data_IF_974851580397
#
_entry.id   IF_974851580397
#
_cell.length_a   1.000
_cell.length_b   1.000
_cell.length_c   1.000
_cell.angle_alpha   90.00
_cell.angle_beta   90.00
_cell.angle_gamma   90.00
#
_symmetry.space_group_name_H-M   'P 1'
#
loop_
_entity.id
_entity.type
_entity.pdbx_description
1 polymer ?
#
# COMPACT_ATOMS: atom_id res chain seq x y z
N UNK A 1 1.65 1.87 -7.12
CA UNK A 1 0.99 2.59 -5.75
C UNK A 1 2.32 2.13 -5.03
N UNK A 2 1.82 3.06 -3.11
CA UNK A 2 1.84 1.65 -2.11
C UNK A 2 1.88 0.26 -2.22
N UNK A 3 0.92 -0.92 -2.29
CA UNK A 3 0.64 -1.50 -2.55
C UNK A 3 1.07 -2.37 -2.87
N UNK A 4 1.76 -2.18 -4.53
CA UNK A 4 2.17 -2.76 -5.23
C UNK A 4 3.50 -3.17 -4.99
N UNK A 5 4.35 -1.89 -4.23
CA UNK A 5 5.52 -1.75 -3.42
C UNK A 5 5.84 -3.05 -2.40
N UNK A 6 4.29 -2.83 -1.93
CA UNK A 6 4.25 -3.84 -0.52
C UNK A 6 4.45 -5.22 -0.86
N UNK A 7 3.38 -5.24 -2.32
CA UNK A 7 3.46 -7.05 -2.87
C UNK A 7 4.92 -7.35 -3.06
N UNK A 8 5.84 -6.22 -3.90
CA UNK A 8 6.99 -7.03 -4.03
C UNK A 8 8.08 -7.00 -2.85
N UNK A 9 7.47 -6.85 -1.42
CA UNK A 9 8.10 -7.05 -0.83
C UNK A 9 9.22 -5.70 0.23
N UNK A 10 9.10 -4.88 -0.40
CA UNK A 10 9.26 -3.64 -0.08
C UNK A 10 8.66 -3.49 1.56
N UNK A 11 9.62 -2.62 2.56
CA UNK A 11 9.33 -2.31 3.87
C UNK A 11 8.63 -1.30 3.53
N UNK A 12 7.84 -0.74 4.42
CA UNK A 12 7.40 0.77 4.85
C UNK A 12 8.07 1.51 4.59
N UNK A 13 9.61 1.73 5.03
CA UNK A 13 10.55 2.62 4.92
C UNK A 13 11.14 2.90 2.87
N UNK A 14 11.48 1.76 2.92
CA UNK A 14 11.83 1.31 1.15
C UNK A 14 10.70 2.47 0.57
N UNK A 15 9.71 2.11 0.55
CA UNK A 15 8.20 2.65 0.13
C UNK A 15 8.49 3.81 0.24
N UNK A 16 8.92 4.72 1.43
CA UNK A 16 8.24 5.91 1.68
C UNK A 16 9.82 6.74 0.98
N UNK A 17 11.35 6.12 0.81
CA UNK A 17 11.99 6.67 0.60
C UNK A 17 12.08 6.33 -1.05
N UNK A 18 11.92 5.11 -1.84
CA UNK A 18 11.30 5.20 -3.19
C UNK A 18 10.18 6.17 -3.67
N UNK A 19 9.63 6.23 -3.03
CA UNK A 19 8.55 7.33 -3.24
C UNK A 19 8.91 8.83 -3.38
N UNK A 20 10.01 9.48 -2.46
CA UNK A 20 10.66 10.89 -2.23
C UNK A 20 9.31 11.40 -1.11
N UNK A 21 8.98 10.35 0.04
CA UNK A 21 7.81 10.78 0.87
C UNK A 21 8.30 10.66 2.49
N UNK A 22 7.72 11.45 3.32
CA UNK A 22 7.97 10.89 4.28
C UNK A 22 7.36 9.70 5.14
N UNK A 23 7.75 8.83 5.74
CA UNK A 23 7.63 7.20 6.16
C UNK A 23 5.94 7.65 6.48
N UNK A 24 5.72 8.57 7.32
CA UNK A 24 4.06 9.15 7.96
C UNK A 24 2.82 9.43 6.65
N UNK A 25 3.46 9.88 5.76
CA UNK A 25 2.86 9.91 4.53
C UNK A 25 2.11 8.52 3.69
N UNK A 26 3.09 7.74 3.72
CA UNK A 26 3.04 6.58 3.10
C UNK A 26 1.82 5.91 4.11
N UNK A 27 1.78 5.65 5.36
CA UNK A 27 1.18 5.61 6.78
C UNK A 27 -0.36 6.10 5.97
N UNK A 28 -0.63 7.24 5.86
CA UNK A 28 -1.53 8.00 5.69
C UNK A 28 -2.23 7.66 4.44
N UNK A 29 -1.46 7.48 2.91
CA UNK A 29 -1.95 6.99 2.63
C UNK A 29 -2.25 5.70 2.46
N UNK A 30 -1.59 4.14 3.19
CA UNK A 30 -2.20 3.34 3.66
C UNK A 30 -3.46 3.29 4.10
N UNK A 31 -3.93 3.78 5.05
CA UNK A 31 -4.96 4.12 5.79
C UNK A 31 -5.78 4.78 4.84
N UNK A 32 -6.14 5.78 4.28
CA UNK A 32 -6.98 6.12 3.00
C UNK A 32 -7.15 4.93 2.42
N UNK A 33 -6.24 4.40 1.90
CA UNK A 33 -6.16 3.21 0.65
C UNK A 33 -6.77 2.09 1.70
N UNK A 34 -7.10 1.65 2.77
CA UNK A 34 -7.36 0.60 3.52
C UNK A 34 -9.13 1.22 3.35
N UNK A 35 -9.30 2.10 3.72
CA UNK A 35 -11.00 2.73 4.28
C UNK A 35 -11.57 2.96 2.81
N UNK A 36 -10.86 3.14 1.76
CA UNK A 36 -11.24 2.73 0.34
C UNK A 36 -11.86 1.44 -0.40
N UNK A 37 -10.80 0.22 0.20
CA UNK A 37 -10.55 -0.76 -0.52
C UNK A 37 -11.74 -1.91 0.64
N UNK A 38 -12.48 -0.96 1.77
CA UNK A 38 -12.61 -1.43 2.73
C UNK A 38 -12.09 -3.06 3.46
N UNK A 39 -10.73 -2.70 3.69
CA UNK A 39 -10.03 -4.27 4.13
C UNK A 39 -9.33 -3.56 4.65
N UNK A 40 -8.91 -4.27 6.53
CA UNK A 40 -8.33 -4.25 7.50
C UNK A 40 -6.68 -4.28 7.47
N UNK A 41 -6.44 -4.89 6.28
CA UNK A 41 -4.84 -5.19 7.07
C UNK A 41 -4.19 -5.57 4.84
N UNK A 42 -2.39 -5.12 4.91
CA UNK A 42 -2.31 -4.93 3.48
C UNK A 42 -2.56 -5.98 2.61
N UNK A 43 -2.22 -7.28 3.19
CA UNK A 43 -2.17 -9.01 2.51
C UNK A 43 -3.99 -8.86 2.30
N UNK A 44 -4.61 -8.16 2.92
CA UNK A 44 -6.67 -7.84 1.93
C UNK A 44 -6.26 -6.78 1.07
N UNK A 45 -5.66 -6.09 0.74
CA UNK A 45 -5.29 -4.81 -0.05
C UNK A 45 -4.96 -5.58 -0.54
N UNK A 46 -3.63 -6.16 -1.12
CA UNK A 46 -2.75 -6.71 -1.93
C UNK A 46 -3.44 -7.61 -2.85
N UNK A 47 -4.67 -8.60 -2.20
CA UNK A 47 -5.76 -9.88 -2.82
C UNK A 47 -6.79 -9.05 -3.31
N UNK A 48 -7.45 -8.00 -2.79
CA UNK A 48 -8.52 -7.16 -3.35
C UNK A 48 -7.38 -6.46 -5.09
N UNK A 49 -6.26 -5.96 -4.81
CA UNK A 49 -6.25 -5.05 -5.85
C UNK A 49 -5.96 -6.08 -7.12
N UNK A 50 -5.04 -7.64 -6.54
CA UNK A 50 -4.41 -8.34 -7.53
C UNK A 50 -6.00 -9.28 -8.04
N UNK A 51 -6.92 -9.40 -7.36
CA UNK A 51 -8.41 -9.81 -7.51
C UNK A 51 -8.99 -9.06 -9.08
N UNK A 52 -9.03 -7.60 -8.80
CA UNK A 52 -9.33 -6.54 -9.26
C UNK A 52 -8.74 -6.18 -10.81
N UNK A 53 -7.58 -6.80 -10.52
CA UNK A 53 -6.33 -6.41 -11.60
C UNK A 53 -6.25 -4.86 -11.79
N UNK A 54 -5.76 -4.37 -10.82
CA UNK A 54 -6.12 -2.76 -10.50
C UNK A 54 -3.99 -2.91 -10.56
N UNK A 55 -3.54 -3.58 -10.68
CA UNK A 55 -1.67 -3.75 -11.02
C UNK A 55 -1.26 -4.50 -11.69
#
# INVERSE_FOLDING_TARGET
TVIRLANQGYSLQEIAQRMNKAVDTVKGYRKMLFQKLNVGNISEAIAYVTLHKLI
#
